data_IF_014883640598
#
_entry.id   IF_014883640598
#
_cell.length_a   1.000
_cell.length_b   1.000
_cell.length_c   1.000
_cell.angle_alpha   90.00
_cell.angle_beta   90.00
_cell.angle_gamma   90.00
#
_symmetry.space_group_name_H-M   'P 1'
#
loop_
_entity.id
_entity.type
_entity.pdbx_description
1 polymer ?
#
# COMPACT_ATOMS: atom_id res chain seq x y z
N UNK A 1 2.96 -13.55 14.77
CA UNK A 1 3.61 -11.77 14.83
C UNK A 1 2.91 -10.63 15.58
N UNK A 2 3.74 -10.33 15.99
CA UNK A 2 3.12 -8.96 16.77
C UNK A 2 2.62 -8.14 15.47
N UNK A 3 1.14 -7.41 16.23
CA UNK A 3 0.95 -6.11 15.12
C UNK A 3 2.13 -4.64 15.46
N UNK A 4 2.34 -4.15 14.36
CA UNK A 4 2.77 -3.21 14.57
C UNK A 4 1.64 -2.11 13.84
N UNK A 5 2.23 -0.80 14.16
CA UNK A 5 1.57 0.20 13.59
C UNK A 5 1.88 0.86 12.55
N UNK A 6 1.46 1.63 11.33
CA UNK A 6 2.08 2.07 10.21
C UNK A 6 0.96 3.29 9.81
N UNK A 7 1.83 3.68 8.95
CA UNK A 7 0.71 4.90 8.05
C UNK A 7 -0.11 4.43 7.02
N UNK A 8 -1.48 4.66 6.82
CA UNK A 8 -2.28 4.57 5.75
C UNK A 8 -2.53 5.98 4.94
N UNK A 9 -2.39 6.01 3.90
CA UNK A 9 -2.62 7.50 2.95
C UNK A 9 -4.11 6.73 2.19
N UNK A 10 -4.74 7.45 2.33
CA UNK A 10 -6.06 7.44 2.17
C UNK A 10 -6.74 8.81 0.94
N UNK A 11 -7.56 8.99 0.11
CA UNK A 11 -8.27 10.16 -0.64
C UNK A 11 -8.91 10.58 0.28
N UNK A 12 -8.92 12.03 0.32
CA UNK A 12 -9.43 12.88 1.45
C UNK A 12 -10.45 13.53 0.40
N UNK A 13 -10.20 13.97 -0.36
CA UNK A 13 -10.84 14.78 -1.67
C UNK A 13 -9.66 14.59 -3.30
N UNK A 14 -10.13 15.82 -3.97
CA UNK A 14 -9.85 15.95 -5.28
C UNK A 14 -9.27 17.66 -5.16
N UNK A 15 -8.37 18.07 -5.45
CA UNK A 15 -7.97 19.14 -6.29
C UNK A 15 -8.50 19.82 -7.64
N UNK A 16 -9.60 20.11 -8.00
CA UNK A 16 -9.33 20.19 -9.59
C UNK A 16 -8.64 21.61 -10.39
N UNK A 17 -7.96 22.36 -9.52
CA UNK A 17 -7.27 23.17 -10.23
C UNK A 17 -5.82 22.29 -10.83
N UNK A 18 -5.53 21.25 -9.91
CA UNK A 18 -4.04 20.58 -10.16
C UNK A 18 -4.63 19.15 -10.61
N UNK A 19 -5.80 18.79 -11.12
CA UNK A 19 -6.03 17.24 -11.38
C UNK A 19 -5.72 16.38 -10.42
N UNK A 20 -5.39 16.70 -9.36
CA UNK A 20 -4.73 15.87 -8.16
C UNK A 20 -5.40 15.27 -7.20
N UNK A 21 -5.37 14.09 -6.42
CA UNK A 21 -6.08 13.93 -5.14
C UNK A 21 -5.35 14.74 -4.00
N UNK A 22 -6.43 14.73 -3.13
CA UNK A 22 -5.82 15.40 -2.04
C UNK A 22 -6.36 14.33 -0.77
N UNK A 23 -5.10 13.60 -0.09
CA UNK A 23 -4.71 12.82 0.62
C UNK A 23 -4.73 13.25 1.97
N UNK A 24 -5.54 12.25 2.99
CA UNK A 24 -4.78 12.13 4.20
C UNK A 24 -4.07 11.09 5.02
N UNK A 25 -3.82 10.81 6.41
CA UNK A 25 -3.01 9.94 6.82
C UNK A 25 -3.73 9.78 8.01
N UNK A 26 -3.76 7.88 8.19
CA UNK A 26 -4.32 7.80 9.33
C UNK A 26 -3.44 6.91 9.80
N UNK A 27 -3.21 6.41 11.29
CA UNK A 27 -2.34 5.17 11.91
C UNK A 27 -3.02 4.40 11.76
N UNK A 28 -2.92 2.78 11.67
CA UNK A 28 -3.50 1.87 11.70
C UNK A 28 -2.22 0.70 12.73
N UNK A 29 -2.95 -0.96 12.83
CA UNK A 29 -2.06 -1.42 13.32
C UNK A 29 -2.62 -2.93 12.41
N UNK A 30 -1.24 -3.71 12.04
CA UNK A 30 -1.20 -4.82 11.29
C UNK A 30 -0.18 -5.40 11.58
N UNK A 31 -0.62 -6.61 10.53
CA UNK A 31 1.18 -7.45 10.43
C UNK A 31 1.35 -6.90 9.23
N UNK A 32 3.18 -6.90 9.39
CA UNK A 32 3.81 -6.75 8.42
C UNK A 32 3.89 -8.20 7.62
N UNK A 33 3.96 -8.06 6.38
CA UNK A 33 4.53 -9.28 5.21
C UNK A 33 5.65 -8.79 4.45
N UNK A 34 6.31 -10.02 3.78
CA UNK A 34 7.05 -9.94 2.68
C UNK A 34 7.02 -10.27 1.71
N UNK A 35 6.78 -9.68 0.94
CA UNK A 35 6.48 -10.57 -0.51
C UNK A 35 7.76 -10.03 -1.68
N UNK A 36 8.46 -11.14 -2.53
CA UNK A 36 9.24 -10.92 -3.62
C UNK A 36 9.27 -11.26 -4.95
N UNK A 37 8.79 -10.16 -5.69
CA UNK A 37 8.39 -10.89 -6.71
C UNK A 37 9.79 -11.41 -7.78
N UNK A 38 10.90 -11.26 -7.36
CA UNK A 38 12.09 -12.45 -7.91
C UNK A 38 12.59 -13.78 -7.32
N UNK A 39 13.77 -14.22 -7.36
CA UNK A 39 14.11 -14.86 -6.29
C UNK A 39 14.04 -14.78 -4.90
N UNK A 40 13.48 -15.54 -3.58
CA UNK A 40 13.33 -15.06 -2.18
C UNK A 40 15.01 -15.06 -2.37
N UNK A 41 15.88 -15.95 -2.48
CA UNK A 41 17.12 -15.45 -2.07
C UNK A 41 17.45 -14.37 -2.20
N UNK A 42 17.51 -13.35 -3.14
CA UNK A 42 18.44 -12.47 -3.68
C UNK A 42 17.77 -10.96 -3.06
N UNK A 43 16.18 -11.45 -2.58
CA UNK A 43 15.45 -10.21 -1.84
C UNK A 43 15.53 -8.95 -2.99
N UNK A 44 15.63 -9.12 -4.24
CA UNK A 44 16.10 -7.47 -4.76
C UNK A 44 15.02 -6.58 -4.96
N UNK A 45 13.42 -7.56 -5.74
CA UNK A 45 12.72 -7.23 -5.42
C UNK A 45 11.01 -6.90 -4.56
N UNK A 46 11.89 -6.75 -3.24
CA UNK A 46 10.67 -6.99 -2.23
C UNK A 46 9.67 -6.20 -1.93
N UNK A 47 8.64 -6.64 -1.33
CA UNK A 47 7.61 -5.91 -1.08
C UNK A 47 6.98 -5.85 0.08
N UNK A 48 6.93 -4.94 1.18
CA UNK A 48 6.76 -4.83 2.09
C UNK A 48 4.70 -4.55 2.57
N UNK A 49 4.50 -4.95 2.78
CA UNK A 49 2.32 -4.71 3.10
C UNK A 49 2.29 -4.82 4.47
N UNK A 50 1.24 -4.01 5.39
CA UNK A 50 0.49 -4.04 6.34
C UNK A 50 -0.92 -4.68 6.54
N UNK A 51 -0.56 -6.35 6.79
CA UNK A 51 -1.93 -7.36 6.34
C UNK A 51 -3.33 -6.51 8.03
N UNK A 52 -4.38 -5.73 7.73
CA UNK A 52 -5.12 -5.03 8.68
C UNK A 52 -6.94 -5.39 9.08
N UNK A 53 -7.49 -5.30 9.78
CA UNK A 53 -8.65 -5.67 9.62
C UNK A 53 -9.24 -4.20 9.44
N UNK A 54 -10.64 -4.43 8.10
CA UNK A 54 -11.34 -3.20 8.13
C UNK A 54 -12.39 -2.55 8.81
N UNK A 55 -12.94 -3.18 9.35
CA UNK A 55 -14.47 -3.28 10.61
C UNK A 55 -15.11 -3.40 9.44
N UNK A 56 -15.38 -3.88 8.19
CA UNK A 56 -16.07 -3.93 6.70
C UNK A 56 -16.87 -5.26 6.94
N UNK A 57 -17.89 -5.37 7.14
CA UNK A 57 -18.37 -7.00 7.35
C UNK A 57 -17.96 -8.35 6.09
N UNK A 58 -18.17 -7.21 4.56
CA UNK A 58 -17.99 -8.00 3.41
C UNK A 58 -16.53 -8.03 3.14
N UNK A 59 -15.55 -7.69 3.71
CA UNK A 59 -14.17 -7.26 2.76
C UNK A 59 -13.37 -7.11 4.80
N UNK A 60 -13.31 -8.05 5.22
CA UNK A 60 -12.42 -7.74 6.68
C UNK A 60 -11.20 -7.21 6.64
N UNK A 61 -10.57 -7.78 5.93
CA UNK A 61 -9.33 -7.98 5.83
C UNK A 61 -8.58 -7.00 4.25
N UNK A 62 -7.57 -6.23 4.80
CA UNK A 62 -6.62 -5.04 3.84
C UNK A 62 -5.18 -5.15 3.58
N UNK A 63 -4.60 -5.03 2.64
CA UNK A 63 -3.48 -4.84 2.46
C UNK A 63 -2.72 -3.42 1.95
N UNK A 64 -2.02 -2.87 3.06
CA UNK A 64 -1.78 -1.41 2.70
C UNK A 64 -0.19 -1.86 2.46
N UNK A 65 0.49 -0.77 1.90
CA UNK A 65 1.85 -1.16 0.90
C UNK A 65 2.55 0.00 1.77
N UNK A 66 3.81 -0.79 2.08
CA UNK A 66 4.63 0.63 3.47
C UNK A 66 5.50 1.56 2.94
N UNK A 67 5.47 1.67 1.92
CA UNK A 67 6.15 2.92 1.30
C UNK A 67 5.48 4.00 1.11
N UNK A 68 4.60 3.92 0.39
CA UNK A 68 3.08 4.27 -0.21
C UNK A 68 2.01 4.96 0.50
N UNK A 69 1.85 4.02 1.48
CA UNK A 69 0.74 4.00 2.59
C UNK A 69 -0.45 4.03 2.00
N UNK A 70 -0.78 3.28 0.52
CA UNK A 70 -1.62 2.97 -0.28
C UNK A 70 -2.38 1.80 0.01
N UNK A 71 -3.85 1.62 -0.66
CA UNK A 71 -4.12 0.22 -0.44
C UNK A 71 -3.82 -0.75 -1.52
N UNK A 72 -4.11 -1.58 -1.31
CA UNK A 72 -3.27 -2.44 -2.37
C UNK A 72 -4.80 -3.53 -2.99
N UNK A 73 -5.46 -4.23 -1.93
CA UNK A 73 -6.27 -5.16 -2.08
C UNK A 73 -7.18 -4.80 -0.93
N UNK A 74 -8.08 -5.66 -1.30
CA UNK A 74 -8.72 -6.16 0.06
C UNK A 74 -9.60 -7.77 -0.17
N UNK A 75 -10.14 -8.15 1.02
CA UNK A 75 -11.03 -9.50 1.14
C UNK A 75 -11.42 -9.94 2.44
N UNK A 76 -12.12 -11.16 2.13
CA UNK A 76 -13.50 -11.77 2.90
C UNK A 76 -12.27 -12.36 4.29
N UNK A 77 -11.49 -13.02 3.67
CA UNK A 77 -10.34 -13.57 4.55
C UNK A 77 -8.80 -13.43 4.39
N UNK A 78 -8.18 -13.74 5.29
CA UNK A 78 -6.69 -14.07 5.39
C UNK A 78 -5.83 -14.15 3.47
N UNK A 79 -6.64 -15.38 3.36
CA UNK A 79 -6.41 -16.33 2.44
C UNK A 79 -6.71 -15.44 0.89
N UNK A 80 -8.01 -15.46 1.27
CA UNK A 80 -7.81 -13.82 -0.02
C UNK A 80 -7.47 -12.92 -0.58
N UNK A 81 -6.99 -12.07 0.50
CA UNK A 81 -5.99 -10.75 0.71
C UNK A 81 -4.73 -11.39 -0.12
N UNK A 82 -4.22 -12.73 0.47
CA UNK A 82 -2.68 -13.20 0.15
C UNK A 82 -3.08 -14.04 -1.50
N UNK A 83 -3.68 -13.99 -1.86
CA UNK A 83 -4.44 -14.85 -2.94
C UNK A 83 -4.13 -13.83 -4.35
N UNK A 84 -4.80 -12.97 -3.76
CA UNK A 84 -5.05 -11.64 -4.71
C UNK A 84 -3.69 -11.04 -5.03
N UNK A 85 -2.99 -10.58 -3.66
CA UNK A 85 -1.46 -10.11 -3.50
C UNK A 85 -0.35 -11.31 -4.46
N UNK A 86 -0.75 -12.51 -4.70
CA UNK A 86 0.60 -13.16 -5.09
C UNK A 86 0.19 -13.26 -6.72
N UNK A 87 -1.34 -13.45 -6.90
CA UNK A 87 -1.67 -13.41 -8.54
C UNK A 87 -1.16 -12.21 -9.22
N UNK A 88 -1.30 -10.72 -8.09
CA UNK A 88 -0.39 -9.12 -8.97
C UNK A 88 0.55 -9.04 -8.52
N UNK A 89 1.69 -9.54 -7.74
CA UNK A 89 2.64 -9.31 -7.52
C UNK A 89 3.79 -8.24 -8.37
N UNK A 90 3.78 -8.65 -9.57
CA UNK A 90 4.48 -7.66 -10.52
C UNK A 90 4.16 -6.72 -10.83
N UNK A 91 2.70 -6.33 -11.20
CA UNK A 91 1.86 -5.24 -11.15
C UNK A 91 1.41 -4.37 -9.81
N UNK A 92 1.87 -4.81 -8.46
CA UNK A 92 1.95 -3.88 -7.43
C UNK A 92 3.50 -3.54 -7.65
N UNK A 93 4.74 -4.47 -7.39
CA UNK A 93 5.72 -3.84 -7.81
C UNK A 93 6.24 -3.22 -8.56
N UNK A 94 5.80 -3.09 -9.71
CA UNK A 94 5.64 -1.99 -10.95
C UNK A 94 5.47 -0.34 -10.47
N UNK A 95 3.45 -0.75 -9.94
CA UNK A 95 3.14 0.61 -9.84
C UNK A 95 3.58 1.02 -8.66
N UNK A 96 4.26 0.39 -7.52
CA UNK A 96 5.09 1.30 -6.78
C UNK A 96 6.04 2.02 -6.75
N UNK A 97 6.84 1.45 -7.82
CA UNK A 97 7.99 1.88 -7.69
C UNK A 97 7.80 2.96 -9.27
N UNK A 98 7.19 2.80 -9.89
CA UNK A 98 6.99 4.04 -10.92
C UNK A 98 7.11 3.04 -12.17
N UNK A 99 7.10 2.10 -12.48
CA UNK A 99 7.41 1.23 -13.55
C UNK A 99 6.21 1.28 -14.85
N UNK A 100 6.38 1.73 -15.68
CA UNK A 100 5.33 1.66 -17.11
C UNK A 100 4.01 2.27 -16.19
N UNK A 101 4.26 3.23 -15.83
CA UNK A 101 3.53 4.51 -15.10
C UNK A 101 3.59 5.66 -15.22
N UNK A 102 1.94 6.38 -15.67
CA UNK A 102 1.90 7.75 -16.15
C UNK A 102 3.12 8.43 -15.26
N UNK A 103 3.45 9.71 -15.91
CA UNK A 103 3.96 10.82 -14.91
C UNK A 103 2.97 11.50 -13.73
N UNK A 104 1.64 11.24 -14.77
CA UNK A 104 0.61 11.94 -13.28
C UNK A 104 0.70 10.59 -12.37
N UNK A 105 0.17 9.71 -12.56
CA UNK A 105 0.56 8.45 -11.25
C UNK A 105 2.14 8.58 -10.86
N UNK A 106 3.12 8.73 -11.24
CA UNK A 106 4.73 8.98 -10.43
C UNK A 106 4.47 10.22 -9.46
N UNK A 107 3.32 11.16 -9.78
CA UNK A 107 3.26 12.22 -8.93
C UNK A 107 2.70 11.90 -7.92
N UNK A 108 1.50 11.13 -7.99
CA UNK A 108 0.73 10.46 -6.82
C UNK A 108 1.51 9.63 -6.00
N UNK A 109 1.79 8.69 -6.64
CA UNK A 109 2.85 8.23 -5.63
C UNK A 109 4.27 8.86 -4.81
N UNK A 110 4.80 9.64 -5.50
CA UNK A 110 5.33 10.81 -4.56
C UNK A 110 4.71 11.69 -4.01
N UNK A 111 3.82 12.10 -3.56
CA UNK A 111 3.10 12.50 -2.97
C UNK A 111 2.28 11.35 -1.90
N UNK A 112 2.42 10.47 -2.07
CA UNK A 112 2.03 9.53 -1.34
C UNK A 112 3.22 8.91 -0.49
N UNK A 113 4.26 8.52 -0.93
CA UNK A 113 5.94 8.72 -0.31
C UNK A 113 5.57 9.54 0.54
N UNK A 114 5.66 10.91 0.31
CA UNK A 114 6.47 11.59 0.99
C UNK A 114 5.47 11.62 2.41
N UNK A 115 4.30 11.86 2.14
CA UNK A 115 3.14 11.76 3.08
C UNK A 115 3.63 11.11 4.77
N UNK A 116 4.03 9.41 4.16
CA UNK A 116 4.38 8.51 4.82
C UNK A 116 5.53 8.84 5.77
N UNK A 117 6.19 9.43 5.09
CA UNK A 117 8.10 9.65 5.55
C UNK A 117 7.96 11.43 6.32
N UNK A 118 7.04 11.64 6.34
CA UNK A 118 6.62 13.06 7.33
C UNK A 118 5.99 12.50 8.78
N UNK A 119 5.14 11.57 8.52
CA UNK A 119 4.42 10.96 9.62
C UNK A 119 5.36 9.76 10.33
N UNK A 120 6.45 9.21 10.13
CA UNK A 120 7.25 8.61 10.47
C UNK A 120 8.05 9.14 11.40
N UNK A 121 8.38 10.03 10.78
CA UNK A 121 9.30 11.61 11.61
C UNK A 121 8.97 12.03 12.70
N UNK A 122 7.63 11.90 13.12
CA UNK A 122 6.78 12.91 13.93
C UNK A 122 6.69 11.74 15.39
#
# INVERSE_FOLDING_TARGET
>A
MAKEKFVKVMKAGYNNKTDMPIFKTEIDEGYKQFYYTGLEETKEQEIVLFISKTGDSKYKWQATEATTGLLVCSGKTLADVDDEILIHLDRIYNSINGINTSERMNKILNMAKELVKNANLQ
#
